data_IF_301825455868
#
_entry.id   IF_301825455868
#
_cell.length_a   1.000
_cell.length_b   1.000
_cell.length_c   1.000
_cell.angle_alpha   90.00
_cell.angle_beta   90.00
_cell.angle_gamma   90.00
#
_symmetry.space_group_name_H-M   'P 1'
#
loop_
_entity.id
_entity.type
_entity.pdbx_description
1 polymer ?
#
# COMPACT_ATOMS: atom_id res chain seq x y z
N UNK A 1 -8.62 -8.07 -11.89
CA UNK A 1 -7.31 -8.32 -10.49
C UNK A 1 -6.53 -9.34 -11.18
N UNK A 2 -5.73 -8.76 -10.76
CA UNK A 2 -4.24 -9.77 -10.61
C UNK A 2 -4.46 -10.30 -9.03
N UNK A 3 -5.14 -11.39 -9.13
CA UNK A 3 -4.96 -12.03 -7.27
C UNK A 3 -2.77 -12.04 -7.44
N UNK A 4 -2.75 -11.79 -6.33
CA UNK A 4 -1.28 -11.62 -5.86
C UNK A 4 -1.09 -13.12 -5.75
N UNK A 5 -0.46 -14.00 -6.64
CA UNK A 5 -0.23 -15.27 -5.96
C UNK A 5 0.71 -14.80 -4.49
N UNK A 6 0.31 -14.29 -3.61
CA UNK A 6 1.06 -14.42 -2.09
C UNK A 6 1.89 -15.09 -1.77
N UNK A 7 0.96 -16.60 -2.09
CA UNK A 7 1.45 -17.97 -1.58
C UNK A 7 1.08 -18.71 -2.96
N UNK A 8 2.30 -19.10 -3.25
CA UNK A 8 3.10 -19.96 -4.24
C UNK A 8 2.66 -21.28 -2.98
N UNK A 9 2.44 -22.54 -3.60
CA UNK A 9 2.32 -23.70 -3.30
C UNK A 9 3.85 -24.38 -2.66
N UNK A 10 4.83 -23.48 -3.42
CA UNK A 10 6.17 -23.83 -3.47
C UNK A 10 6.63 -22.88 -2.44
N UNK A 11 6.41 -21.61 -1.73
CA UNK A 11 7.09 -20.69 -0.95
C UNK A 11 7.02 -21.34 0.37
N UNK A 12 8.19 -20.84 0.65
CA UNK A 12 9.06 -21.41 1.87
C UNK A 12 9.01 -20.05 2.62
N UNK A 13 8.37 -20.96 4.10
CA UNK A 13 8.07 -20.32 5.43
C UNK A 13 9.12 -20.23 6.26
N UNK A 14 9.93 -18.45 6.00
CA UNK A 14 10.88 -18.24 6.68
C UNK A 14 10.32 -17.36 7.76
N UNK A 15 11.36 -17.94 9.08
CA UNK A 15 11.09 -16.82 10.39
C UNK A 15 11.67 -16.15 10.24
N UNK A 16 10.70 -14.99 11.01
CA UNK A 16 11.32 -13.54 11.27
C UNK A 16 11.09 -12.99 12.74
N UNK A 17 12.27 -12.65 12.93
CA UNK A 17 12.17 -11.69 14.16
C UNK A 17 12.02 -10.28 13.84
N UNK A 18 11.11 -9.38 14.60
CA UNK A 18 10.72 -8.02 14.28
C UNK A 18 10.45 -7.72 16.38
N UNK A 19 11.32 -6.59 16.18
CA UNK A 19 11.15 -5.99 17.45
C UNK A 19 9.73 -4.37 17.51
N UNK A 20 9.01 -4.16 18.59
CA UNK A 20 8.47 -3.91 18.59
C UNK A 20 8.54 -2.87 20.08
N UNK A 21 7.62 -1.65 19.78
CA UNK A 21 7.33 -0.98 21.36
C UNK A 21 6.77 -1.98 22.21
N UNK A 22 6.80 -2.09 23.29
CA UNK A 22 6.23 -2.47 24.45
C UNK A 22 4.38 -2.23 24.49
N UNK A 23 3.78 -0.56 23.81
CA UNK A 23 2.56 -0.41 23.58
C UNK A 23 2.04 -0.74 22.60
N UNK A 24 2.88 -0.78 21.80
CA UNK A 24 2.50 -1.41 19.94
C UNK A 24 2.23 -2.75 20.21
N UNK A 25 3.53 -3.89 21.21
CA UNK A 25 2.97 -4.99 20.93
C UNK A 25 1.95 -5.39 21.79
N UNK A 26 1.58 -4.43 22.86
CA UNK A 26 0.18 -5.02 23.66
C UNK A 26 -0.96 -4.40 22.55
N UNK A 27 -0.80 -3.36 22.28
CA UNK A 27 -2.14 -3.13 21.18
C UNK A 27 -2.33 -3.92 20.28
N UNK A 28 -1.54 -4.63 19.43
CA UNK A 28 -1.53 -6.02 18.65
C UNK A 28 -1.95 -6.56 19.02
N UNK A 29 -1.64 -7.47 20.12
CA UNK A 29 -2.10 -8.85 20.68
C UNK A 29 -3.61 -8.34 20.93
N UNK A 30 -4.01 -7.15 22.09
CA UNK A 30 -4.84 -6.99 22.45
C UNK A 30 -6.31 -7.19 20.84
N UNK A 31 -5.86 -6.51 20.33
CA UNK A 31 -6.94 -6.45 18.83
C UNK A 31 -6.92 -8.26 18.04
N UNK A 32 -5.58 -8.73 18.29
CA UNK A 32 -5.29 -10.39 17.73
C UNK A 32 -6.40 -11.19 18.76
N UNK A 33 -6.50 -11.08 19.87
CA UNK A 33 -7.19 -11.21 21.15
C UNK A 33 -8.84 -11.20 20.49
N UNK A 34 -9.06 -10.62 20.48
CA UNK A 34 -10.51 -9.98 20.04
C UNK A 34 -10.42 -10.87 18.66
N UNK A 35 -10.09 -11.09 18.07
CA UNK A 35 -9.98 -11.54 16.67
C UNK A 35 -9.70 -13.92 16.94
N UNK A 36 -9.52 -14.15 17.69
CA UNK A 36 -8.96 -15.58 18.19
C UNK A 36 -7.76 -15.79 17.24
N UNK A 37 -6.88 -14.73 17.45
CA UNK A 37 -5.94 -14.85 16.16
C UNK A 37 -4.72 -14.79 16.90
N UNK A 38 -3.47 -15.56 16.64
CA UNK A 38 -2.02 -15.71 17.14
C UNK A 38 -1.44 -14.13 16.73
N UNK A 39 -0.69 -13.75 17.39
CA UNK A 39 0.04 -12.53 16.97
C UNK A 39 0.55 -12.42 15.71
N UNK A 40 1.25 -13.94 15.30
CA UNK A 40 1.87 -13.61 14.26
C UNK A 40 1.25 -14.41 12.83
N UNK A 41 0.02 -14.23 12.89
CA UNK A 41 -1.12 -14.65 11.99
C UNK A 41 -1.47 -13.16 12.33
N UNK A 42 -2.23 -12.48 12.93
CA UNK A 42 -2.59 -11.07 12.42
C UNK A 42 -1.89 -10.16 12.06
N UNK A 43 -0.31 -10.38 12.45
CA UNK A 43 0.55 -9.68 11.35
C UNK A 43 0.99 -10.52 10.05
N UNK A 44 1.05 -11.04 9.61
CA UNK A 44 0.86 -11.52 8.55
C UNK A 44 -0.64 -11.24 7.72
N UNK A 45 -1.43 -11.28 8.23
CA UNK A 45 -3.04 -10.75 7.61
C UNK A 45 -3.34 -9.42 7.40
N UNK A 46 -2.36 -8.26 8.19
CA UNK A 46 -2.08 -6.76 8.42
C UNK A 46 -1.10 -6.44 7.58
N UNK A 47 -0.37 -7.17 7.43
CA UNK A 47 1.14 -7.16 5.85
C UNK A 47 0.14 -7.47 4.51
N UNK A 48 -0.59 -8.26 4.43
CA UNK A 48 -1.31 -8.68 3.45
C UNK A 48 -2.01 -7.93 2.90
N UNK A 49 -2.88 -7.00 3.42
CA UNK A 49 -4.33 -6.14 3.46
C UNK A 49 -2.85 -4.43 3.16
N UNK A 50 -1.82 -4.25 3.52
CA UNK A 50 -1.22 -2.95 3.75
C UNK A 50 -1.04 -3.06 1.78
N UNK A 51 -0.36 -4.71 1.44
CA UNK A 51 0.51 -4.69 0.10
C UNK A 51 -0.72 -4.46 -1.01
N UNK A 52 -1.92 -5.34 -0.90
CA UNK A 52 -3.04 -5.51 -1.22
C UNK A 52 -3.50 -3.73 -1.42
N UNK A 53 -3.29 -2.82 -0.21
CA UNK A 53 -4.06 -1.36 -0.13
C UNK A 53 -2.94 -0.75 -1.23
N UNK A 54 -1.51 -0.42 -0.98
CA UNK A 54 -0.47 0.21 -1.98
C UNK A 54 -0.34 -0.25 -3.25
N UNK A 55 -1.16 -1.81 -3.50
CA UNK A 55 -0.73 -2.10 -4.75
C UNK A 55 -2.57 -1.45 -5.82
N UNK A 56 -3.62 -1.44 -4.67
CA UNK A 56 -4.69 -1.03 -5.14
C UNK A 56 -4.48 0.98 -5.48
N UNK A 57 -3.60 1.39 -4.66
CA UNK A 57 -3.48 2.91 -4.75
C UNK A 57 -2.49 2.82 -5.81
N UNK A 58 -1.63 2.48 -6.04
CA UNK A 58 -0.67 2.52 -7.16
C UNK A 58 -2.03 2.40 -8.48
N UNK A 59 -2.33 1.72 -8.75
CA UNK A 59 -3.30 1.40 -9.67
C UNK A 59 -4.56 2.35 -9.85
N UNK A 60 -4.99 2.93 -9.23
CA UNK A 60 -5.65 4.11 -8.99
C UNK A 60 -4.86 5.29 -9.51
N UNK A 61 -3.93 5.00 -9.30
CA UNK A 61 -2.69 6.22 -9.47
C UNK A 61 -2.38 6.31 -10.90
N UNK A 62 -2.24 5.11 -11.06
CA UNK A 62 -1.77 5.56 -12.72
C UNK A 62 -3.20 5.27 -14.04
N UNK A 63 -4.12 5.08 -13.35
CA UNK A 63 -5.33 5.09 -14.17
C UNK A 63 -5.96 6.94 -14.16
N UNK A 64 -5.95 7.74 -13.08
CA UNK A 64 -6.07 8.90 -12.46
C UNK A 64 -5.07 9.35 -13.01
N UNK A 65 -3.51 9.42 -13.86
CA UNK A 65 -2.68 9.67 -14.18
C UNK A 65 -2.82 9.63 -15.67
N UNK A 66 -2.96 8.77 -16.50
CA UNK A 66 -3.50 8.40 -17.78
C UNK A 66 -4.93 8.90 -18.29
N UNK A 67 -5.51 9.48 -17.60
CA UNK A 67 -7.17 9.97 -17.92
C UNK A 67 -6.49 11.52 -17.63
N UNK A 68 -5.43 11.83 -16.93
CA UNK A 68 -5.40 13.82 -16.96
C UNK A 68 -4.49 14.07 -17.89
N UNK A 69 -3.52 12.99 -18.32
CA UNK A 69 -2.43 12.95 -20.08
C UNK A 69 -2.68 13.29 -21.11
N UNK A 70 -4.00 12.35 -21.23
CA UNK A 70 -5.03 12.62 -22.36
C UNK A 70 -6.02 13.74 -22.42
N UNK A 71 -6.05 14.13 -21.30
CA UNK A 71 -7.20 15.42 -21.23
C UNK A 71 -6.78 16.81 -20.93
N UNK A 72 -6.22 17.04 -20.70
CA UNK A 72 -5.40 18.43 -20.00
C UNK A 72 -4.47 19.24 -21.27
N UNK A 73 -4.53 20.43 -21.44
CA UNK A 73 -3.84 21.35 -22.50
C UNK A 73 -2.57 21.61 -21.58
N UNK A 74 -1.42 21.11 -22.19
CA UNK A 74 -0.14 20.92 -22.23
C UNK A 74 0.95 22.55 -21.57
N UNK A 75 0.02 23.18 -22.92
CA UNK A 75 0.32 24.81 -22.33
C UNK A 75 -0.05 25.58 -20.85
N UNK A 76 -1.05 24.50 -20.64
CA UNK A 76 -1.33 25.64 -19.33
C UNK A 76 -0.64 24.70 -18.34
N UNK A 77 -0.77 23.39 -18.30
CA UNK A 77 -0.36 22.70 -17.26
C UNK A 77 1.16 21.72 -17.29
N UNK A 78 2.47 22.68 -18.28
CA UNK A 78 3.52 21.93 -18.41
C UNK A 78 4.04 20.61 -17.43
N UNK A 79 3.83 20.80 -16.50
CA UNK A 79 4.25 19.54 -15.39
C UNK A 79 3.56 18.25 -15.87
N UNK A 80 2.26 18.14 -16.24
CA UNK A 80 1.35 17.19 -16.24
C UNK A 80 1.77 16.13 -17.75
N UNK A 81 2.75 16.54 -18.51
CA UNK A 81 3.41 16.09 -19.77
C UNK A 81 3.53 14.31 -19.67
N UNK A 82 3.95 13.44 -18.42
CA UNK A 82 4.50 12.36 -18.42
C UNK A 82 3.66 11.83 -16.99
N UNK A 83 3.38 10.39 -17.36
CA UNK A 83 2.32 9.57 -16.33
C UNK A 83 3.60 10.03 -14.48
N UNK A 84 5.01 9.68 -14.42
CA UNK A 84 5.73 10.15 -13.74
C UNK A 84 5.81 11.41 -13.11
N UNK A 85 5.09 12.39 -13.81
CA UNK A 85 5.46 13.81 -13.19
C UNK A 85 3.89 14.36 -12.18
N UNK A 86 3.07 13.75 -12.85
CA UNK A 86 1.67 13.57 -12.02
C UNK A 86 1.72 12.79 -11.16
N UNK A 87 1.83 11.56 -10.55
CA UNK A 87 2.33 10.92 -10.00
C UNK A 87 2.97 11.53 -8.79
N UNK A 88 4.26 12.42 -9.03
CA UNK A 88 5.11 12.52 -8.29
C UNK A 88 4.65 14.25 -7.68
N UNK A 89 3.15 14.39 -8.11
CA UNK A 89 2.97 15.95 -8.31
C UNK A 89 1.56 15.95 -6.73
N UNK A 90 0.83 14.69 -7.08
CA UNK A 90 -0.32 13.96 -6.89
C UNK A 90 0.53 13.40 -4.99
N UNK A 91 1.26 12.75 -4.99
CA UNK A 91 2.26 12.27 -3.76
C UNK A 91 2.73 13.20 -2.79
N UNK A 92 3.48 14.62 -3.69
CA UNK A 92 3.72 15.22 -2.47
C UNK A 92 2.33 16.32 -1.89
N UNK A 93 1.31 16.17 -2.60
CA UNK A 93 0.00 16.96 -2.76
C UNK A 93 -0.54 16.37 -1.01
N UNK A 94 -0.14 15.27 -0.99
CA UNK A 94 -0.98 14.11 -0.39
C UNK A 94 0.07 14.26 0.99
N UNK A 95 1.40 14.84 0.99
CA UNK A 95 2.19 14.39 2.05
C UNK A 95 1.60 15.94 2.81
N UNK A 96 1.14 17.47 2.04
CA UNK A 96 1.19 18.43 2.55
C UNK A 96 0.28 18.25 3.33
N UNK A 97 -0.99 17.63 3.07
CA UNK A 97 -2.42 17.88 4.06
C UNK A 97 -2.15 17.13 4.80
N UNK A 98 -0.74 16.47 5.48
CA UNK A 98 -1.16 15.75 6.69
C UNK A 98 -0.32 16.86 7.61
#
# INVERSE_FOLDING_TARGET
MKIVRLLSSDDKVIRTQISLTTVLKKLIEDKASLRGESLSEYLRKAAMLKILLEEDEKEELEKLTDMVIGSVNLKKHPYWSTPKKVRSWVRNLRSEWK
#
